data_IF_311781240533
#
_entry.id   IF_311781240533
#
_cell.length_a   1.000
_cell.length_b   1.000
_cell.length_c   1.000
_cell.angle_alpha   90.00
_cell.angle_beta   90.00
_cell.angle_gamma   90.00
#
_symmetry.space_group_name_H-M   'P 1'
#
loop_
_entity.id
_entity.type
_entity.pdbx_description
1 polymer ?
#
# COMPACT_ATOMS: atom_id res chain seq x y z
N UNK A 1 7.08 33.92 -9.61
CA UNK A 1 6.86 32.17 -9.35
C UNK A 1 5.79 31.46 -10.46
N UNK A 2 6.10 30.61 -10.88
CA UNK A 2 4.66 29.33 -11.52
C UNK A 2 3.65 29.67 -10.47
N UNK A 3 2.49 28.97 -10.73
CA UNK A 3 1.28 28.48 -10.21
C UNK A 3 1.86 27.46 -9.44
N UNK A 4 2.49 26.48 -9.94
CA UNK A 4 3.19 25.23 -9.22
C UNK A 4 3.67 25.61 -8.07
N UNK A 5 4.36 26.55 -8.43
CA UNK A 5 5.35 26.52 -7.31
C UNK A 5 4.92 27.60 -5.85
N UNK A 6 3.52 28.66 -6.56
CA UNK A 6 2.92 29.04 -5.57
C UNK A 6 1.83 28.29 -4.60
N UNK A 7 1.52 26.36 -5.09
CA UNK A 7 0.85 25.60 -5.11
C UNK A 7 1.76 25.43 -3.90
N UNK A 8 3.33 24.65 -4.20
CA UNK A 8 3.89 23.86 -3.24
C UNK A 8 4.15 24.92 -1.86
N UNK A 9 4.54 25.80 -2.35
CA UNK A 9 4.90 26.76 -1.09
C UNK A 9 3.79 26.84 0.10
N UNK A 10 2.34 26.62 -0.65
CA UNK A 10 1.20 27.05 0.18
C UNK A 10 0.99 25.69 0.45
N UNK A 11 1.36 24.71 0.51
CA UNK A 11 1.33 23.40 0.98
C UNK A 11 2.30 23.07 2.10
N UNK A 12 3.37 23.36 1.89
CA UNK A 12 4.36 23.53 2.71
C UNK A 12 4.18 23.98 3.90
N UNK A 13 3.93 25.35 3.86
CA UNK A 13 3.46 26.18 4.80
C UNK A 13 2.35 25.23 5.71
N UNK A 14 1.07 24.65 5.31
CA UNK A 14 -0.05 24.48 5.47
C UNK A 14 0.32 23.39 6.52
N UNK A 15 1.14 22.23 5.91
CA UNK A 15 1.74 21.47 6.68
C UNK A 15 2.80 21.66 7.81
N UNK A 16 3.98 22.33 7.87
CA UNK A 16 4.71 23.23 8.58
C UNK A 16 3.99 23.63 9.93
N UNK A 17 2.68 24.22 9.58
CA UNK A 17 2.02 24.82 10.67
C UNK A 17 1.09 23.32 11.71
N UNK A 18 0.94 22.80 10.97
CA UNK A 18 0.49 21.46 11.89
C UNK A 18 1.62 20.71 12.19
N UNK A 19 2.59 20.91 11.63
CA UNK A 19 3.95 19.71 12.17
C UNK A 19 5.04 20.52 13.05
N UNK A 20 4.64 22.01 13.18
CA UNK A 20 5.07 22.80 14.21
C UNK A 20 6.00 22.38 15.54
N UNK A 21 5.30 21.54 16.42
CA UNK A 21 5.47 21.25 17.50
C UNK A 21 6.86 20.05 17.45
N UNK A 22 7.01 19.33 16.22
CA UNK A 22 8.60 18.41 15.90
C UNK A 22 9.37 19.25 15.87
N UNK A 23 8.99 20.58 15.59
CA UNK A 23 10.42 21.00 14.46
C UNK A 23 10.66 20.80 13.42
N UNK A 24 9.42 19.79 12.68
CA UNK A 24 9.63 18.99 11.37
C UNK A 24 9.07 19.94 10.16
N UNK A 25 10.20 20.59 9.55
CA UNK A 25 10.12 21.15 8.40
C UNK A 25 10.23 20.67 6.90
N UNK A 26 8.60 20.40 6.36
CA UNK A 26 8.52 19.45 5.02
C UNK A 26 9.29 20.20 4.13
N UNK A 27 9.89 21.92 4.49
CA UNK A 27 9.95 22.10 2.56
C UNK A 27 11.27 21.61 2.20
N UNK A 28 12.53 21.11 2.75
CA UNK A 28 13.44 20.77 2.41
C UNK A 28 13.51 19.33 1.60
N UNK A 29 12.25 18.53 1.95
CA UNK A 29 11.64 17.46 2.02
C UNK A 29 10.89 17.44 0.38
N UNK A 30 10.10 18.52 0.08
CA UNK A 30 9.61 18.87 -0.86
C UNK A 30 9.93 19.33 -2.46
N UNK A 31 10.79 20.67 -1.65
CA UNK A 31 11.11 21.37 -2.98
C UNK A 31 12.41 20.58 -3.41
N UNK A 32 12.29 20.40 -4.95
CA UNK A 32 13.64 19.58 -5.94
C UNK A 32 13.13 18.01 -5.88
N UNK A 33 12.07 18.03 -4.49
CA UNK A 33 11.53 16.57 -5.23
C UNK A 33 11.23 16.20 -6.38
N UNK A 34 10.46 16.36 -7.17
CA UNK A 34 9.68 16.68 -8.52
C UNK A 34 10.16 17.85 -9.54
N UNK A 35 11.20 17.23 -10.62
CA UNK A 35 11.69 18.53 -11.50
C UNK A 35 10.27 18.96 -12.19
N UNK A 36 10.27 20.77 -12.09
CA UNK A 36 8.99 21.43 -11.98
C UNK A 36 8.73 20.91 -13.95
N UNK A 37 9.54 20.65 -14.48
CA UNK A 37 9.52 20.08 -15.83
C UNK A 37 8.57 18.96 -16.00
N UNK A 38 8.85 18.04 -14.98
CA UNK A 38 8.10 16.56 -14.88
C UNK A 38 6.67 17.21 -15.07
N UNK A 39 5.82 17.65 -14.47
CA UNK A 39 4.41 18.03 -13.89
C UNK A 39 3.60 18.20 -15.27
N UNK A 40 4.64 18.50 -16.50
CA UNK A 40 3.69 19.00 -17.69
C UNK A 40 3.89 17.72 -18.73
N UNK A 41 5.26 16.90 -18.55
CA UNK A 41 5.17 15.71 -19.82
C UNK A 41 4.40 14.57 -19.24
N UNK A 42 3.36 14.71 -17.97
CA UNK A 42 2.71 13.45 -17.62
C UNK A 42 0.87 13.93 -17.83
N UNK A 43 0.45 13.10 -18.84
CA UNK A 43 -1.09 13.34 -17.88
C UNK A 43 -1.21 12.46 -17.17
N UNK A 44 -2.62 12.95 -16.25
CA UNK A 44 -3.15 11.85 -15.24
C UNK A 44 -4.12 11.31 -15.82
N UNK A 45 -4.97 10.33 -15.01
CA UNK A 45 -5.71 9.08 -15.68
C UNK A 45 -6.94 8.96 -14.57
N UNK A 46 -8.36 8.62 -15.25
CA UNK A 46 -9.23 8.80 -14.63
C UNK A 46 -9.93 7.48 -14.47
N UNK A 47 -10.29 6.50 -13.86
CA UNK A 47 -11.10 4.76 -14.44
C UNK A 47 -12.44 5.25 -14.14
N UNK A 48 -13.02 4.66 -15.09
CA UNK A 48 -14.47 4.67 -15.30
C UNK A 48 -14.78 2.93 -15.24
N UNK A 49 -16.14 2.61 -14.83
CA UNK A 49 -16.20 1.30 -14.36
C UNK A 49 -17.80 1.55 -14.29
N UNK A 50 -18.87 0.38 -14.71
CA UNK A 50 -20.37 0.05 -14.26
C UNK A 50 -20.04 -0.56 -12.95
N UNK A 51 -19.88 -0.73 -12.12
CA UNK A 51 -19.57 -1.08 -10.77
C UNK A 51 -19.99 -0.06 -9.27
N UNK A 52 -19.12 1.13 -9.61
CA UNK A 52 -19.03 1.71 -8.79
C UNK A 52 -19.22 2.90 -9.20
N UNK A 53 -20.37 4.23 -8.08
CA UNK A 53 -20.44 5.36 -8.32
C UNK A 53 -18.67 6.48 -8.62
N UNK A 54 -18.96 6.85 -10.45
CA UNK A 54 -18.17 7.63 -10.61
C UNK A 54 -17.95 9.02 -10.05
N UNK A 55 -17.42 9.90 -9.56
CA UNK A 55 -17.29 11.39 -9.31
C UNK A 55 -15.67 11.75 -8.74
N UNK A 56 -15.33 12.75 -9.97
CA UNK A 56 -14.15 13.52 -9.65
C UNK A 56 -14.27 14.50 -9.67
N UNK A 57 -13.74 15.36 -8.74
CA UNK A 57 -13.53 16.83 -8.99
C UNK A 57 -12.27 17.39 -8.50
N UNK A 58 -11.39 17.85 -9.70
CA UNK A 58 -9.86 18.31 -9.62
C UNK A 58 -10.09 19.92 -9.32
N UNK A 59 -9.59 20.29 -8.42
CA UNK A 59 -9.55 21.88 -8.28
C UNK A 59 -7.95 22.62 -8.11
N UNK A 60 -7.49 23.82 -8.86
CA UNK A 60 -6.04 24.44 -8.50
C UNK A 60 -4.97 23.16 -7.85
N UNK A 61 -4.95 21.83 -8.79
CA UNK A 61 -3.94 20.97 -8.52
C UNK A 61 -3.31 20.20 -9.58
N UNK A 62 -1.94 20.05 -9.18
CA UNK A 62 -1.58 19.14 -10.32
C UNK A 62 -1.42 17.37 -10.18
N UNK A 63 -1.62 16.91 -10.95
CA UNK A 63 -1.82 15.46 -10.64
C UNK A 63 -1.09 14.56 -11.74
N UNK A 64 0.25 15.02 -12.54
CA UNK A 64 0.86 14.34 -13.00
C UNK A 64 1.08 13.36 -12.87
N UNK A 65 1.30 12.30 -13.96
CA UNK A 65 1.30 10.64 -14.09
C UNK A 65 0.27 10.10 -12.79
N UNK A 66 -0.92 10.60 -11.97
CA UNK A 66 -1.59 9.82 -11.37
C UNK A 66 -2.93 8.77 -11.76
N UNK A 67 -3.30 8.08 -11.52
CA UNK A 67 -4.41 7.22 -11.25
C UNK A 67 -5.35 7.86 -10.21
N UNK A 68 -6.83 8.05 -10.69
CA UNK A 68 -7.61 7.70 -9.44
C UNK A 68 -9.20 6.48 -10.44
N UNK A 69 -9.35 6.28 -9.26
CA UNK A 69 -10.36 5.34 -9.28
C UNK A 69 -11.72 5.80 -8.11
N UNK A 70 -12.68 4.98 -8.09
CA UNK A 70 -13.85 5.45 -7.84
C UNK A 70 -14.50 6.93 -7.96
N UNK A 71 -14.81 7.37 -6.09
CA UNK A 71 -15.17 8.49 -5.81
C UNK A 71 -14.23 9.88 -4.94
N UNK A 72 -13.49 10.77 -5.97
CA UNK A 72 -12.09 11.71 -4.85
C UNK A 72 -12.33 13.16 -5.27
N UNK A 73 -12.08 13.78 -4.42
CA UNK A 73 -12.10 15.35 -4.55
C UNK A 73 -10.88 15.57 -4.65
N UNK A 74 -9.73 16.45 -5.31
CA UNK A 74 -8.42 16.69 -5.43
C UNK A 74 -8.73 18.47 -5.15
N UNK A 75 -8.56 18.66 -3.96
CA UNK A 75 -8.17 20.44 -4.05
C UNK A 75 -7.00 20.89 -3.31
N UNK A 76 -6.35 22.29 -4.25
CA UNK A 76 -4.97 22.53 -4.00
C UNK A 76 -4.01 21.42 -3.91
N UNK A 77 -4.19 20.48 -4.14
CA UNK A 77 -2.64 19.56 -4.03
C UNK A 77 -1.98 19.15 -4.93
N UNK A 78 -0.54 18.63 -4.99
CA UNK A 78 -0.16 18.20 -6.03
C UNK A 78 0.45 16.32 -5.70
N UNK A 79 -0.26 15.95 -6.69
CA UNK A 79 -0.17 14.43 -6.84
C UNK A 79 0.65 14.27 -7.95
N UNK A 80 1.80 13.46 -7.83
CA UNK A 80 2.64 13.05 -8.71
C UNK A 80 2.98 11.28 -8.62
N UNK A 81 2.62 10.76 -9.81
CA UNK A 81 2.81 9.48 -10.02
C UNK A 81 2.13 8.41 -9.02
N UNK A 82 0.75 8.97 -8.18
CA UNK A 82 0.12 8.21 -6.59
C UNK A 82 -1.00 8.32 -7.72
N UNK A 83 -1.59 6.73 -6.86
CA UNK A 83 -2.31 6.17 -7.40
C UNK A 83 -3.67 6.07 -5.72
N UNK A 84 -4.83 7.34 -6.37
CA UNK A 84 -5.70 7.05 -5.92
C UNK A 84 -6.88 5.83 -6.22
N UNK A 85 -7.33 5.35 -5.13
CA UNK A 85 -8.13 3.99 -4.98
C UNK A 85 -9.50 3.98 -4.12
N UNK A 86 -10.82 4.36 -4.77
CA UNK A 86 -11.90 4.14 -4.09
C UNK A 86 -13.12 3.29 -4.43
N UNK A 87 -12.56 2.02 -5.28
CA UNK A 87 -13.22 0.97 -5.09
C UNK A 87 -13.78 0.19 -4.02
N UNK A 88 -13.02 0.29 -2.96
CA UNK A 88 -13.15 -0.16 -1.67
C UNK A 88 -14.15 0.82 -0.76
N UNK A 89 -14.50 1.64 -1.11
CA UNK A 89 -15.28 3.00 -0.87
C UNK A 89 -16.77 2.34 -0.39
N UNK A 90 -16.92 2.62 0.84
CA UNK A 90 -18.23 2.24 1.38
C UNK A 90 -19.56 3.25 1.09
N UNK A 91 -20.70 2.65 0.89
CA UNK A 91 -22.04 3.01 -0.15
C UNK A 91 -23.25 3.47 0.92
N UNK A 92 -23.93 4.24 0.18
CA UNK A 92 -24.80 5.35 0.89
C UNK A 92 -25.37 3.72 0.87
N UNK A 93 -26.09 4.30 2.28
CA UNK A 93 -26.68 2.84 3.00
C UNK A 93 -26.60 1.37 3.75
N UNK A 94 -25.09 1.47 3.66
CA UNK A 94 -24.36 0.43 4.22
C UNK A 94 -24.45 0.98 5.67
N UNK A 95 -23.96 -0.21 6.71
CA UNK A 95 -24.63 -0.28 8.16
C UNK A 95 -22.72 -0.94 8.69
N UNK A 96 -22.29 0.24 9.29
CA UNK A 96 -21.56 0.29 10.03
C UNK A 96 -21.58 0.30 11.85
N UNK A 97 -20.61 -0.82 12.02
CA UNK A 97 -20.10 -0.92 13.35
C UNK A 97 -19.33 0.04 14.07
N UNK A 98 -19.52 0.94 14.82
CA UNK A 98 -18.43 2.01 15.52
C UNK A 98 -18.79 1.89 17.11
N UNK A 99 -17.72 0.54 17.53
CA UNK A 99 -17.95 -0.14 18.85
C UNK A 99 -19.98 -0.55 18.90
N UNK A 100 -20.23 -0.61 19.90
CA UNK A 100 -21.30 -0.96 20.07
C UNK A 100 -22.81 -0.20 19.32
N UNK A 101 -22.45 0.41 18.82
CA UNK A 101 -22.98 1.51 17.55
C UNK A 101 -23.45 1.33 16.26
N UNK A 102 -24.71 1.06 15.82
CA UNK A 102 -24.82 0.66 13.90
C UNK A 102 -24.89 1.99 14.00
N UNK A 103 -24.67 2.51 12.68
CA UNK A 103 -24.87 3.62 11.98
C UNK A 103 -24.72 3.42 10.66
N UNK A 104 -25.97 4.02 9.69
CA UNK A 104 -26.40 4.24 8.25
C UNK A 104 -25.69 5.38 7.82
N UNK A 105 -25.08 4.79 6.58
CA UNK A 105 -24.12 6.08 5.58
C UNK A 105 -25.33 6.41 5.28
N UNK A 106 -25.37 7.87 5.16
CA UNK A 106 -25.99 9.24 4.59
C UNK A 106 -25.89 9.60 2.52
N UNK A 107 -24.84 9.05 2.87
CA UNK A 107 -24.00 9.33 1.35
C UNK A 107 -22.94 8.61 1.05
N UNK A 108 -22.92 7.85 -0.06
CA UNK A 108 -21.53 7.19 -0.60
C UNK A 108 -20.16 8.04 -0.15
N UNK A 109 -18.95 7.37 0.45
CA UNK A 109 -17.86 7.78 0.41
C UNK A 109 -17.25 8.45 0.08
N UNK A 110 -16.23 9.65 0.20
CA UNK A 110 -15.06 10.07 -1.18
C UNK A 110 -14.43 9.93 -0.61
N UNK A 111 -13.22 9.97 -1.46
CA UNK A 111 -11.62 10.47 -0.73
C UNK A 111 -11.73 11.94 -1.18
N UNK A 112 -11.49 12.77 -0.02
CA UNK A 112 -10.63 14.34 0.01
C UNK A 112 -9.29 14.26 0.33
N UNK A 113 -8.52 14.82 -0.62
CA UNK A 113 -7.09 15.06 -0.60
C UNK A 113 -7.43 16.55 -0.91
N UNK A 114 -6.77 17.63 0.17
CA UNK A 114 -6.64 18.53 0.42
C UNK A 114 -5.48 19.50 0.47
N UNK A 115 -5.19 20.70 0.16
CA UNK A 115 -3.86 21.14 0.83
C UNK A 115 -2.49 19.89 1.13
N UNK A 116 -2.58 19.28 0.58
CA UNK A 116 -1.35 17.87 0.33
C UNK A 116 -0.27 17.67 -0.87
N UNK A 117 0.51 17.33 -0.80
CA UNK A 117 1.65 16.67 -1.44
C UNK A 117 1.79 15.26 -1.22
N UNK A 118 1.61 14.61 -2.25
CA UNK A 118 1.66 12.97 -2.45
C UNK A 118 2.56 12.74 -3.79
N UNK A 119 3.66 11.98 -2.82
CA UNK A 119 4.29 11.39 -4.59
C UNK A 119 4.38 9.54 -4.46
N UNK A 120 4.25 8.99 -5.76
CA UNK A 120 4.47 7.93 -5.98
C UNK A 120 3.71 6.82 -4.96
N UNK A 121 2.65 7.60 -4.16
CA UNK A 121 1.85 6.85 -3.28
C UNK A 121 0.93 5.75 -3.52
N UNK A 122 0.19 5.13 -2.82
CA UNK A 122 -1.04 4.57 -2.93
C UNK A 122 -1.89 4.97 -1.93
N UNK A 123 -3.26 5.21 -2.27
CA UNK A 123 -4.63 5.09 -1.45
C UNK A 123 -5.31 4.68 -1.61
N UNK A 124 -5.85 3.64 -0.85
CA UNK A 124 -6.43 2.72 -1.08
C UNK A 124 -7.20 2.16 0.50
N UNK A 125 -8.49 1.09 0.18
CA UNK A 125 -9.45 1.25 1.10
C UNK A 125 -10.66 2.29 1.30
N UNK A 126 -10.92 1.65 2.16
CA UNK A 126 -11.88 3.15 3.54
C UNK A 126 -11.80 3.74 4.59
N UNK A 127 -12.40 4.46 4.70
CA UNK A 127 -12.13 5.52 6.16
C UNK A 127 -12.60 4.69 7.37
N UNK A 128 -11.44 4.35 8.22
CA UNK A 128 -11.75 3.82 9.66
C UNK A 128 -11.48 4.90 10.46
N UNK A 129 -11.90 5.84 10.07
CA UNK A 129 -12.10 7.50 11.61
C UNK A 129 -13.51 7.29 11.57
N UNK A 130 -13.87 6.80 12.63
CA UNK A 130 -15.50 6.51 13.26
C UNK A 130 -16.07 8.33 13.68
N UNK A 131 -15.43 9.29 12.97
CA UNK A 131 -15.73 10.38 13.21
C UNK A 131 -16.52 10.65 11.87
N UNK A 132 -16.06 10.37 11.11
CA UNK A 132 -15.73 10.71 9.07
C UNK A 132 -16.18 9.19 8.50
N UNK A 133 -17.18 8.64 8.97
CA UNK A 133 -17.56 7.57 8.08
C UNK A 133 -17.72 7.62 6.76
N UNK A 134 -18.26 8.93 6.29
CA UNK A 134 -18.46 8.88 4.64
C UNK A 134 -17.36 9.51 4.07
N UNK A 135 -16.18 9.95 4.62
CA UNK A 135 -15.17 10.85 4.01
C UNK A 135 -13.48 10.15 4.52
N UNK A 136 -13.21 9.68 3.72
CA UNK A 136 -11.51 9.37 3.77
C UNK A 136 -10.74 10.74 3.15
N UNK A 137 -10.13 11.54 4.60
CA UNK A 137 -9.77 12.58 3.90
C UNK A 137 -8.24 12.54 4.55
N UNK A 138 -7.47 13.30 3.39
CA UNK A 138 -6.10 13.43 3.74
C UNK A 138 -5.36 14.89 3.47
N UNK A 139 -5.35 15.48 4.56
CA UNK A 139 -5.57 16.76 4.38
C UNK A 139 -4.30 17.73 4.88
N UNK A 140 -3.68 18.51 4.35
CA UNK A 140 -2.33 19.18 5.18
C UNK A 140 -1.07 18.39 5.03
N UNK A 141 -0.96 16.97 4.31
CA UNK A 141 -0.51 15.93 3.71
C UNK A 141 0.58 16.06 2.99
N UNK A 142 1.71 15.29 3.82
CA UNK A 142 3.23 15.45 3.11
C UNK A 142 3.35 14.37 2.86
N UNK A 143 3.06 13.46 1.69
CA UNK A 143 3.04 11.91 1.69
C UNK A 143 4.83 11.59 0.70
N UNK A 144 5.90 10.93 1.00
CA UNK A 144 7.00 10.61 -0.15
C UNK A 144 6.57 9.15 -0.40
N UNK A 145 7.87 9.39 -1.32
CA UNK A 145 8.03 7.89 -2.46
C UNK A 145 7.32 6.66 -1.72
N UNK A 146 6.18 5.51 -2.27
CA UNK A 146 5.67 4.42 -2.02
C UNK A 146 5.46 4.24 -0.65
N UNK A 147 4.83 5.15 -0.09
CA UNK A 147 4.16 5.36 1.00
C UNK A 147 2.91 4.66 1.07
N UNK A 148 1.95 3.87 1.47
CA UNK A 148 1.02 3.52 1.66
C UNK A 148 0.39 4.79 2.45
N UNK A 149 -1.15 4.84 2.47
CA UNK A 149 -2.41 5.25 2.91
C UNK A 149 -3.46 4.26 2.72
N UNK A 150 -3.19 3.60 3.87
CA UNK A 150 -4.23 2.07 3.19
C UNK A 150 -5.17 2.46 4.72
N UNK A 151 -6.63 2.96 4.53
CA UNK A 151 -8.03 2.78 5.25
C UNK A 151 -7.51 4.27 6.53
N UNK A 152 -6.62 4.99 6.16
CA UNK A 152 -5.92 5.74 7.18
C UNK A 152 -6.50 7.44 6.81
N UNK A 153 -7.60 7.89 7.73
CA UNK A 153 -7.63 9.47 7.47
C UNK A 153 -6.56 10.05 8.06
N UNK A 154 -6.18 11.38 7.13
CA UNK A 154 -4.75 12.05 7.57
C UNK A 154 -4.96 13.70 7.69
N UNK A 155 -4.18 14.13 8.99
CA UNK A 155 -4.79 15.49 8.80
C UNK A 155 -3.01 16.08 9.33
N UNK A 156 -2.61 17.10 8.50
CA UNK A 156 -1.33 17.70 8.81
C UNK A 156 -0.38 16.60 9.22
N UNK A 157 0.17 15.40 8.14
CA UNK A 157 1.28 14.51 8.63
C UNK A 157 2.06 14.49 7.69
N UNK A 158 3.06 14.21 8.20
CA UNK A 158 4.10 13.82 7.21
C UNK A 158 4.46 11.85 6.93
N UNK A 159 5.02 11.35 5.80
CA UNK A 159 5.32 10.23 5.75
C UNK A 159 6.51 10.07 5.04
N UNK A 160 7.67 9.50 5.40
CA UNK A 160 8.61 9.21 4.99
C UNK A 160 8.42 8.07 4.02
N UNK A 161 9.33 7.85 2.97
CA UNK A 161 9.15 6.89 2.06
C UNK A 161 9.35 5.59 2.61
N UNK A 162 8.47 4.88 1.71
CA UNK A 162 8.13 3.70 2.52
C UNK A 162 7.14 3.22 3.69
N UNK A 163 6.76 4.24 4.01
CA UNK A 163 5.92 4.11 5.39
C UNK A 163 4.91 3.72 4.98
N UNK A 164 4.26 2.93 5.87
CA UNK A 164 2.73 2.28 5.51
C UNK A 164 1.87 3.05 6.90
N UNK A 165 0.64 3.78 6.92
CA UNK A 165 0.14 4.01 7.68
C UNK A 165 -1.55 2.90 7.42
N UNK A 166 -2.24 2.48 8.28
CA UNK A 166 -2.70 1.02 8.11
C UNK A 166 -4.29 1.32 8.63
N UNK A 167 -5.53 1.36 8.74
CA UNK A 167 -6.54 1.46 9.89
C UNK A 167 -6.09 2.31 10.60
N UNK A 168 -5.80 3.13 10.73
CA UNK A 168 -5.36 5.02 11.71
C UNK A 168 -5.65 5.74 11.07
N UNK A 169 -6.28 6.63 11.92
CA UNK A 169 -6.52 7.99 11.71
C UNK A 169 -5.47 8.94 12.26
N UNK A 170 -4.57 9.26 11.89
CA UNK A 170 -3.48 9.96 11.83
C UNK A 170 -3.70 11.94 12.06
N UNK A 171 -3.46 12.48 12.88
CA UNK A 171 -3.47 14.12 13.03
C UNK A 171 -2.26 14.55 13.59
N UNK A 172 -1.27 15.20 13.18
CA UNK A 172 -0.52 16.17 13.00
C UNK A 172 1.04 15.36 13.56
N UNK A 173 0.78 14.12 12.96
CA UNK A 173 2.35 13.20 12.93
C UNK A 173 3.31 13.07 11.50
N UNK A 174 4.35 12.54 12.68
CA UNK A 174 5.23 12.49 11.80
C UNK A 174 5.77 10.89 11.21
N UNK A 175 6.05 10.34 10.34
CA UNK A 175 6.26 8.69 10.47
C UNK A 175 7.21 8.70 8.91
N UNK A 176 8.08 7.88 10.15
CA UNK A 176 9.03 7.84 9.84
C UNK A 176 9.63 6.64 8.25
N UNK A 177 10.34 7.23 7.33
CA UNK A 177 10.75 6.08 6.41
C UNK A 177 10.44 5.12 6.64
N UNK A 178 10.18 3.94 6.24
CA UNK A 178 9.83 2.40 6.26
C UNK A 178 9.32 1.83 7.75
N UNK A 179 8.31 2.73 8.27
CA UNK A 179 7.53 2.61 9.59
C UNK A 179 6.66 2.02 8.89
N UNK A 180 5.50 1.03 9.99
CA UNK A 180 4.52 0.33 9.59
C UNK A 180 3.65 0.79 10.70
N UNK A 181 2.62 1.33 10.37
CA UNK A 181 1.50 2.09 12.12
C UNK A 181 0.34 1.29 11.41
N UNK A 182 0.19 0.80 12.86
CA UNK A 182 -1.72 0.17 12.70
C UNK A 182 -2.32 0.34 14.53
N UNK A 183 -2.48 1.27 14.52
CA UNK A 183 -3.03 1.69 16.07
C UNK A 183 -4.44 2.34 16.38
N UNK A 184 -5.16 2.24 15.21
CA UNK A 184 -6.50 2.42 15.48
C UNK A 184 -6.82 4.46 15.38
N UNK A 185 -5.93 5.36 16.49
CA UNK A 185 -5.90 6.16 16.39
C UNK A 185 -4.20 6.96 16.90
N UNK A 186 -3.64 7.83 15.95
CA UNK A 186 -2.14 8.59 16.35
C UNK A 186 -2.17 10.25 16.32
N UNK A 187 -2.48 10.80 17.33
CA UNK A 187 -2.53 12.49 17.10
C UNK A 187 -1.28 12.65 18.07
N UNK A 188 -0.18 13.76 17.68
CA UNK A 188 0.99 14.64 17.63
C UNK A 188 1.95 13.58 18.56
N UNK A 189 2.24 12.61 17.51
CA UNK A 189 3.19 11.88 17.60
C UNK A 189 4.23 11.51 16.50
N UNK A 190 5.34 10.90 16.90
CA UNK A 190 6.29 10.65 15.71
C UNK A 190 6.72 9.35 16.10
N UNK A 191 6.75 8.63 14.99
CA UNK A 191 7.06 6.80 14.51
C UNK A 191 8.23 7.71 13.96
N UNK A 192 9.10 6.92 14.30
CA UNK A 192 10.61 6.45 13.94
C UNK A 192 10.84 5.66 12.83
N UNK A 193 11.81 6.09 12.28
CA UNK A 193 11.80 5.30 10.83
C UNK A 193 12.28 3.89 11.84
N UNK A 194 12.04 3.03 10.52
CA UNK A 194 11.82 1.45 10.67
C UNK A 194 11.13 0.92 11.73
N UNK A 195 10.14 1.56 12.54
CA UNK A 195 9.20 0.79 13.57
C UNK A 195 7.74 0.54 13.34
N UNK A 196 7.92 -1.07 13.39
CA UNK A 196 6.77 -1.73 12.83
C UNK A 196 5.97 -1.59 14.31
N UNK A 197 4.75 -0.65 14.21
CA UNK A 197 3.83 -0.50 15.47
C UNK A 197 2.45 -1.03 15.53
N UNK A 198 2.08 -1.72 15.66
CA UNK A 198 0.38 -2.86 15.68
C UNK A 198 -0.14 -2.79 16.96
N UNK A 199 -1.22 -2.10 17.26
CA UNK A 199 -2.15 -1.81 18.49
C UNK A 199 -3.15 -2.37 18.39
N UNK A 200 -4.00 -3.04 19.27
CA UNK A 200 -5.77 -3.12 19.11
C UNK A 200 -5.78 -3.12 20.48
N UNK A 201 -6.53 -1.64 20.89
CA UNK A 201 -6.81 -1.28 22.23
C UNK A 201 -5.88 -1.58 23.75
N UNK A 202 -6.63 -2.40 24.29
CA UNK A 202 -5.98 -2.56 25.01
C UNK A 202 -5.58 -4.57 25.12
N UNK A 203 -5.60 -4.74 23.95
CA UNK A 203 -5.86 -6.24 24.02
C UNK A 203 -4.36 -6.71 23.68
N UNK A 204 -3.59 -6.38 22.83
CA UNK A 204 -2.03 -6.04 22.28
C UNK A 204 -1.34 -5.19 21.45
N UNK A 205 -0.40 -5.29 22.31
CA UNK A 205 0.64 -3.92 21.57
C UNK A 205 2.06 -4.71 21.09
N UNK A 206 2.44 -4.67 19.63
CA UNK A 206 3.38 -5.42 19.10
C UNK A 206 4.05 -4.07 18.44
N UNK A 207 5.89 -3.90 19.13
CA UNK A 207 6.12 -3.24 18.13
C UNK A 207 7.99 -3.98 17.96
N UNK A 208 8.13 -3.40 17.01
CA UNK A 208 9.23 -4.02 16.00
C UNK A 208 10.42 -2.78 15.58
N UNK A 209 11.37 -2.71 16.11
CA UNK A 209 12.82 -1.22 15.49
C UNK A 209 13.76 -2.16 14.90
N UNK A 210 13.82 -1.55 13.07
CA UNK A 210 14.57 -1.78 12.76
C UNK A 210 16.07 -1.34 13.67
N UNK A 211 17.43 -2.17 13.12
CA UNK A 211 18.52 -1.53 13.83
C UNK A 211 18.69 -0.84 12.84
N UNK A 212 19.65 0.44 13.47
CA UNK A 212 19.66 1.99 12.23
C UNK A 212 20.72 1.88 11.22
N UNK A 213 21.94 0.83 11.50
CA UNK A 213 22.93 0.62 10.73
C UNK A 213 22.24 -0.30 9.38
N UNK A 214 21.29 -0.88 9.29
CA UNK A 214 20.85 -2.00 8.62
C UNK A 214 19.89 -1.14 7.66
N UNK A 215 18.71 -0.16 7.96
CA UNK A 215 17.67 0.41 7.61
C UNK A 215 18.45 0.94 5.94
N UNK A 216 19.17 1.90 6.28
CA UNK A 216 20.33 2.49 4.96
C UNK A 216 20.24 2.20 3.95
N UNK A 217 20.64 0.44 4.24
CA UNK A 217 20.75 -0.02 3.33
C UNK A 217 19.74 -0.08 2.03
N UNK A 218 18.51 -0.76 2.55
CA UNK A 218 17.33 -0.61 2.24
C UNK A 218 16.55 0.65 1.60
N UNK A 219 16.64 1.20 2.72
CA UNK A 219 16.00 2.82 2.40
C UNK A 219 16.51 3.91 3.22
N UNK A 220 17.38 4.69 2.23
CA UNK A 220 17.37 6.26 2.81
C UNK A 220 16.43 6.89 2.61
N UNK A 221 16.81 8.20 3.17
CA UNK A 221 16.34 9.66 2.81
C UNK A 221 16.56 10.78 3.57
N UNK A 222 17.51 11.74 2.92
CA UNK A 222 17.77 12.75 3.98
C UNK A 222 17.13 13.82 2.80
N UNK A 223 17.16 15.36 3.63
CA UNK A 223 17.05 16.54 3.30
C UNK A 223 17.08 17.18 2.31
N UNK A 224 16.16 17.38 1.00
CA UNK A 224 16.88 17.72 -0.36
C UNK A 224 17.08 16.92 -1.18
N UNK A 225 17.55 15.59 -0.60
CA UNK A 225 17.73 14.64 -1.41
C UNK A 225 16.95 13.84 -2.23
N UNK A 226 17.05 12.92 -2.91
CA UNK A 226 15.85 11.56 -3.74
C UNK A 226 16.18 10.61 -2.60
N UNK A 227 15.12 9.92 -2.28
CA UNK A 227 15.58 8.37 -1.89
C UNK A 227 16.05 7.59 -2.07
N UNK A 228 17.07 6.70 -1.36
CA UNK A 228 18.13 5.63 -2.25
C UNK A 228 17.95 4.42 -1.28
N UNK A 229 18.61 3.45 -1.97
CA UNK A 229 18.84 2.51 -1.03
C UNK A 229 18.29 0.99 -2.25
N UNK A 230 18.42 0.24 -1.50
CA UNK A 230 18.01 -1.27 -2.75
C UNK A 230 16.36 -1.48 -2.41
N UNK A 231 15.47 -1.28 -1.70
CA UNK A 231 13.93 -0.83 -2.50
C UNK A 231 13.54 -0.11 -3.26
N UNK A 232 14.22 1.10 -3.18
CA UNK A 232 13.85 1.99 -4.24
C UNK A 232 14.35 2.11 -5.62
N UNK A 233 15.68 1.47 -5.93
CA UNK A 233 16.52 1.12 -7.30
C UNK A 233 15.81 -0.19 -7.86
N UNK A 234 15.21 -1.30 -6.91
CA UNK A 234 14.00 -2.35 -7.04
C UNK A 234 13.25 -2.06 -7.52
N UNK A 235 12.44 -0.90 -7.46
CA UNK A 235 11.13 -0.75 -8.22
C UNK A 235 11.38 1.02 -9.37
N UNK A 236 12.83 1.27 -8.87
CA UNK A 236 12.42 2.32 -10.21
C UNK A 236 13.69 1.91 -11.63
N UNK A 237 13.91 0.55 -11.41
CA UNK A 237 14.57 -0.78 -12.21
C UNK A 237 13.90 -1.06 -13.48
N UNK A 238 12.28 -1.43 -12.73
CA UNK A 238 11.01 -1.81 -13.43
C UNK A 238 9.69 -0.73 -13.65
N UNK A 239 10.03 0.42 -13.71
CA UNK A 239 9.17 1.52 -14.20
C UNK A 239 9.09 1.17 -15.72
N UNK A 240 9.99 1.12 -16.60
CA UNK A 240 9.91 1.19 -17.91
C UNK A 240 8.70 0.12 -18.53
N UNK A 241 8.75 -1.34 -17.30
CA UNK A 241 7.68 -2.08 -17.96
C UNK A 241 6.71 -1.73 -17.33
N UNK A 242 6.45 -1.10 -16.93
CA UNK A 242 4.97 -0.39 -16.90
C UNK A 242 4.38 0.65 -17.52
N UNK A 243 5.59 1.52 -17.89
CA UNK A 243 5.19 2.04 -19.18
C UNK A 243 5.03 2.40 -20.14
N UNK A 244 5.56 0.86 -20.79
CA UNK A 244 4.92 -0.11 -21.78
C UNK A 244 3.55 -0.58 -21.89
N UNK A 245 3.01 -0.72 -20.81
CA UNK A 245 1.90 -1.42 -20.36
C UNK A 245 1.01 -0.38 -20.60
N UNK A 246 1.05 0.83 -19.80
CA UNK A 246 0.44 2.03 -19.68
C UNK A 246 0.03 2.75 -21.12
N UNK A 247 1.26 2.83 -21.92
CA UNK A 247 1.45 3.30 -22.88
C UNK A 247 0.39 2.64 -24.33
N UNK A 248 -0.20 1.41 -24.02
CA UNK A 248 -1.02 0.48 -25.00
C UNK A 248 -2.48 1.31 -24.75
N UNK A 249 -3.08 1.74 -26.11
CA UNK A 249 -4.15 1.88 -25.53
C UNK A 249 -4.92 0.83 -26.29
N UNK A 250 -5.84 0.22 -25.57
CA UNK A 250 -5.76 -1.13 -26.01
C UNK A 250 -7.67 -1.15 -25.64
N UNK A 251 -8.49 -1.61 -26.39
CA UNK A 251 -9.63 -2.38 -26.67
C UNK A 251 -9.86 -3.50 -26.94
N UNK A 252 -8.60 -3.76 -26.28
CA UNK A 252 -9.23 -5.57 -25.93
C UNK A 252 -9.53 -5.68 -24.12
N UNK A 253 -10.13 -6.69 -23.81
CA UNK A 253 -10.40 -6.82 -22.70
C UNK A 253 -9.21 -8.22 -21.81
N UNK A 254 -9.36 -7.64 -20.23
CA UNK A 254 -8.64 -8.54 -19.46
C UNK A 254 -8.02 -9.85 -19.87
N UNK A 255 -6.34 -9.79 -20.14
CA UNK A 255 -5.87 -11.45 -20.83
C UNK A 255 -6.43 -12.47 -19.62
N UNK A 256 -7.24 -13.07 -20.24
CA UNK A 256 -7.77 -14.33 -19.57
C UNK A 256 -6.81 -15.23 -19.83
N UNK A 257 -6.43 -15.42 -18.32
CA UNK A 257 -5.50 -16.88 -18.46
C UNK A 257 -6.44 -17.95 -18.18
N UNK A 258 -7.47 -17.94 -17.65
CA UNK A 258 -8.45 -19.08 -17.38
C UNK A 258 -9.92 -18.06 -16.98
N UNK A 259 -10.74 -19.28 -17.05
CA UNK A 259 -12.31 -18.40 -17.10
C UNK A 259 -12.43 -17.90 -15.36
N UNK A 260 -11.71 -18.69 -14.22
CA UNK A 260 -12.24 -17.50 -12.87
C UNK A 260 -11.29 -16.98 -12.60
N UNK A 261 -9.82 -16.98 -13.19
CA UNK A 261 -9.30 -16.01 -12.80
C UNK A 261 -9.01 -14.18 -13.33
N UNK A 262 -8.46 -13.58 -12.98
CA UNK A 262 -8.74 -12.30 -13.05
C UNK A 262 -7.18 -11.65 -13.14
N UNK A 263 -6.65 -11.30 -14.40
CA UNK A 263 -5.47 -10.96 -14.60
C UNK A 263 -5.68 -9.13 -14.97
N UNK A 264 -5.57 -8.30 -14.43
CA UNK A 264 -5.33 -6.85 -14.87
C UNK A 264 -4.76 -6.69 -16.00
N UNK A 265 -4.81 -6.14 -16.76
CA UNK A 265 -4.50 -5.53 -18.27
C UNK A 265 -3.52 -4.21 -17.52
N UNK A 266 -3.59 -4.24 -16.45
CA UNK A 266 -2.02 -2.77 -16.28
C UNK A 266 -1.27 -3.53 -15.19
N UNK A 267 -1.03 -5.16 -14.97
CA UNK A 267 0.03 -6.01 -14.49
C UNK A 267 1.08 -6.15 -15.32
N UNK A 268 2.11 -6.04 -14.93
CA UNK A 268 2.98 -6.70 -15.73
C UNK A 268 3.08 -8.17 -15.70
N UNK A 269 3.18 -8.95 -16.38
CA UNK A 269 3.14 -10.41 -16.44
C UNK A 269 4.38 -10.67 -17.74
N UNK A 270 5.72 -11.37 -17.13
CA UNK A 270 7.21 -11.33 -17.96
C UNK A 270 7.46 -13.11 -18.12
N UNK A 271 8.21 -13.37 -18.71
CA UNK A 271 8.83 -14.94 -18.66
C UNK A 271 7.29 -16.15 -18.48
N UNK A 272 8.28 -16.93 -17.96
CA UNK A 272 7.44 -18.02 -18.03
C UNK A 272 6.47 -17.78 -16.74
N UNK A 273 5.05 -17.31 -16.97
CA UNK A 273 4.31 -17.62 -15.69
C UNK A 273 3.07 -18.55 -16.21
N UNK A 274 3.27 -18.74 -14.85
CA UNK A 274 1.52 -19.86 -14.65
C UNK A 274 0.56 -19.65 -13.52
N UNK A 275 -0.33 -19.25 -14.30
CA UNK A 275 -1.90 -18.52 -13.53
C UNK A 275 -3.08 -19.70 -13.19
N UNK A 276 -3.09 -20.27 -11.83
CA UNK A 276 -3.85 -20.74 -11.70
C UNK A 276 -5.30 -20.97 -11.68
N UNK A 277 -6.25 -21.22 -11.36
CA UNK A 277 -7.73 -21.22 -11.21
C UNK A 277 -8.00 -19.94 -9.90
N UNK A 278 -9.23 -19.01 -10.14
CA UNK A 278 -9.62 -17.95 -9.04
C UNK A 278 -8.16 -17.15 -8.49
N UNK A 279 -7.03 -16.97 -9.28
CA UNK A 279 -5.80 -15.98 -9.21
C UNK A 279 -6.54 -14.92 -9.41
N UNK A 280 -6.03 -13.52 -8.74
CA UNK A 280 -6.57 -12.53 -9.09
C UNK A 280 -5.09 -11.45 -9.09
N UNK A 281 -4.93 -10.93 -10.22
CA UNK A 281 -3.73 -10.11 -10.03
C UNK A 281 -4.22 -8.82 -10.41
N UNK A 282 -3.77 -7.82 -9.46
CA UNK A 282 -4.61 -6.33 -9.51
C UNK A 282 -3.47 -5.79 -10.38
N UNK A 283 -3.80 -4.53 -10.68
CA UNK A 283 -3.29 -3.09 -11.55
C UNK A 283 -1.94 -3.17 -9.99
N UNK A 284 -0.52 -2.64 -11.30
CA UNK A 284 0.36 -2.78 -11.14
C UNK A 284 1.17 -3.63 -10.10
N UNK A 285 0.69 -5.13 -10.17
CA UNK A 285 1.41 -6.05 -10.05
C UNK A 285 2.33 -6.38 -10.75
N UNK A 286 3.61 -6.89 -10.58
CA UNK A 286 5.14 -7.19 -11.52
C UNK A 286 4.86 -8.70 -11.19
N UNK A 287 4.44 -9.87 -12.02
CA UNK A 287 4.85 -10.87 -12.43
C UNK A 287 5.67 -11.85 -13.22
N UNK A 288 6.97 -12.39 -12.51
CA UNK A 288 7.78 -12.63 -13.85
C UNK A 288 8.41 -14.15 -13.07
N UNK A 289 8.57 -14.57 -14.58
CA UNK A 289 8.98 -15.92 -13.91
C UNK A 289 8.28 -16.82 -12.97
N UNK A 290 7.28 -16.89 -12.71
CA UNK A 290 6.40 -17.66 -11.64
C UNK A 290 5.02 -18.16 -11.87
N UNK A 291 5.03 -19.01 -10.73
CA UNK A 291 3.97 -20.15 -10.57
C UNK A 291 2.83 -19.46 -9.61
N UNK A 292 1.76 -18.93 -9.79
CA UNK A 292 0.66 -18.80 -9.13
C UNK A 292 -0.85 -19.61 -8.76
N UNK A 293 -0.61 -20.61 -7.73
CA UNK A 293 -1.73 -21.41 -7.28
C UNK A 293 -2.94 -20.94 -7.29
N UNK A 294 -4.19 -22.05 -7.20
CA UNK A 294 -5.33 -21.69 -7.00
C UNK A 294 -5.96 -20.79 -5.80
N UNK A 295 -6.38 -19.84 -6.17
CA UNK A 295 -6.97 -18.35 -5.40
C UNK A 295 -5.32 -17.96 -5.01
N UNK A 296 -4.77 -17.27 -5.50
CA UNK A 296 -3.59 -16.62 -5.23
C UNK A 296 -3.81 -14.99 -5.74
N UNK A 297 -3.37 -14.21 -4.72
CA UNK A 297 -3.61 -12.96 -4.48
C UNK A 297 -2.50 -12.30 -4.82
N UNK A 298 -2.28 -11.30 -6.14
CA UNK A 298 -1.16 -10.40 -6.21
C UNK A 298 -1.68 -8.63 -5.86
N UNK A 299 -1.63 -8.28 -4.97
CA UNK A 299 -2.29 -7.31 -4.55
C UNK A 299 -1.45 -5.82 -5.72
N UNK A 300 -2.11 -4.56 -5.95
CA UNK A 300 -1.29 -3.77 -6.50
C UNK A 300 0.16 -3.45 -5.73
N UNK A 301 0.99 -2.76 -6.85
CA UNK A 301 2.91 -3.06 -6.27
C UNK A 301 3.38 -3.75 -5.47
N UNK A 302 2.79 -4.96 -6.07
CA UNK A 302 3.48 -6.09 -5.49
C UNK A 302 3.88 -6.56 -6.35
N UNK A 303 5.70 -7.67 -6.10
CA UNK A 303 6.48 -8.51 -7.09
C UNK A 303 6.49 -9.65 -6.47
N UNK A 304 6.29 -10.54 -7.38
CA UNK A 304 6.43 -11.96 -7.67
C UNK A 304 7.19 -12.47 -8.92
N UNK A 305 8.62 -12.83 -8.41
CA UNK A 305 10.21 -13.14 -9.28
C UNK A 305 10.28 -14.28 -9.41
N UNK A 306 10.61 -15.18 -9.77
CA UNK A 306 11.58 -16.29 -10.21
C UNK A 306 10.62 -17.56 -8.85
N UNK A 307 9.41 -17.33 -9.00
CA UNK A 307 9.05 -17.85 -7.14
C UNK A 307 7.32 -18.40 -7.48
N UNK A 308 7.16 -19.38 -6.53
CA UNK A 308 6.30 -20.61 -7.03
C UNK A 308 5.58 -20.19 -5.76
N UNK A 309 4.38 -20.08 -5.39
CA UNK A 309 2.68 -19.92 -4.98
C UNK A 309 1.69 -21.27 -5.09
N UNK A 310 2.14 -21.72 -3.71
CA UNK A 310 1.42 -23.21 -4.32
C UNK A 310 -0.40 -23.03 -4.01
N UNK A 311 -0.81 -21.82 -3.13
CA UNK A 311 -2.38 -21.46 -3.43
C UNK A 311 -2.45 -20.61 -2.30
N UNK A 312 -3.45 -20.08 -2.76
CA UNK A 312 -4.35 -18.82 -1.57
C UNK A 312 -3.23 -17.76 -0.68
N UNK A 313 -1.81 -17.92 -1.25
CA UNK A 313 -0.61 -16.77 -0.74
C UNK A 313 -1.56 -15.67 -1.56
N UNK A 314 -1.55 -14.62 -0.36
CA UNK A 314 -2.15 -12.81 -0.43
C UNK A 314 -0.91 -12.37 -0.49
N UNK A 315 -0.35 -11.74 -1.47
CA UNK A 315 1.08 -10.46 -1.66
C UNK A 315 0.15 -9.16 -1.14
N UNK A 316 0.37 -8.91 0.19
CA UNK A 316 -0.07 -7.33 -0.02
C UNK A 316 0.65 -6.09 -0.42
N UNK A 317 0.35 -5.02 -0.65
CA UNK A 317 0.19 -4.05 -1.42
C UNK A 317 2.29 -3.87 -0.85
N UNK A 318 2.90 -3.43 -2.32
CA UNK A 318 4.54 -3.12 -2.25
C UNK A 318 5.47 -4.41 -1.47
N UNK A 319 4.67 -5.89 -1.30
CA UNK A 319 5.32 -6.81 -0.83
C UNK A 319 5.71 -7.47 -2.10
N UNK A 320 6.97 -7.90 -1.93
CA UNK A 320 7.92 -8.59 -2.98
C UNK A 320 8.34 -9.72 -2.45
N UNK A 321 8.65 -10.75 -3.19
CA UNK A 321 9.12 -12.25 -3.13
C UNK A 321 10.00 -12.61 -4.26
N UNK A 322 11.14 -12.82 -4.19
CA UNK A 322 12.17 -12.85 -4.98
C UNK A 322 12.87 -14.61 -4.68
N UNK A 323 12.48 -15.31 -6.12
CA UNK A 323 12.96 -16.55 -5.92
C UNK A 323 12.81 -17.62 -4.66
N UNK A 324 11.89 -17.59 -3.94
CA UNK A 324 11.19 -17.77 -3.30
C UNK A 324 10.10 -19.33 -3.66
N UNK A 325 9.96 -20.38 -3.36
CA UNK A 325 8.97 -21.06 -2.48
C UNK A 325 7.55 -21.25 -1.35
N UNK A 326 6.45 -20.36 -1.88
CA UNK A 326 5.64 -20.25 -0.32
C UNK A 326 4.81 -21.82 -0.48
N UNK A 327 4.45 -21.85 0.32
CA UNK A 327 3.05 -22.98 1.13
C UNK A 327 2.02 -22.12 0.64
N UNK A 328 0.85 -23.34 1.06
CA UNK A 328 -0.18 -22.77 0.82
C UNK A 328 -0.41 -21.11 1.92
N UNK A 329 -1.91 -20.78 1.75
CA UNK A 329 -2.35 -20.21 2.73
C UNK A 329 -1.50 -18.88 3.37
N UNK A 330 -0.42 -18.67 2.54
CA UNK A 330 0.65 -17.75 2.99
C UNK A 330 0.45 -16.40 2.83
N UNK A 331 0.85 -15.79 3.90
CA UNK A 331 0.40 -14.37 3.78
C UNK A 331 1.59 -13.20 3.69
N UNK A 332 1.98 -12.38 2.50
CA UNK A 332 3.01 -11.93 2.87
C UNK A 332 2.45 -10.25 3.08
N UNK A 333 2.98 -8.99 4.07
CA UNK A 333 2.63 -8.26 4.48
C UNK A 333 3.06 -6.76 3.69
N UNK A 334 2.17 -5.97 4.08
CA UNK A 334 2.92 -4.97 3.33
C UNK A 334 4.47 -4.17 2.89
N UNK A 335 4.84 -3.91 1.99
CA UNK A 335 6.31 -3.51 1.40
C UNK A 335 7.63 -4.50 2.11
N UNK A 336 7.03 -5.66 2.24
CA UNK A 336 8.08 -6.79 2.87
C UNK A 336 8.96 -7.12 1.39
N UNK A 337 10.13 -7.36 2.12
CA UNK A 337 11.30 -7.54 0.81
C UNK A 337 11.51 -9.09 0.72
N UNK A 338 11.00 -10.23 0.04
CA UNK A 338 11.61 -11.61 1.04
C UNK A 338 12.50 -12.22 -0.53
N UNK A 339 13.96 -11.78 -0.51
CA UNK A 339 14.67 -12.01 -1.76
C UNK A 339 15.75 -13.58 -1.14
N UNK A 340 15.48 -14.60 -1.78
CA UNK A 340 16.07 -15.99 -2.01
C UNK A 340 16.96 -15.29 -2.51
N UNK A 341 18.02 -16.41 -3.54
CA UNK A 341 18.55 -16.67 -4.50
C UNK A 341 18.40 -17.97 -5.05
N UNK A 342 18.86 -18.72 -6.21
CA UNK A 342 19.65 -19.72 -6.63
C UNK A 342 20.45 -20.49 -5.64
N UNK A 343 21.26 -19.96 -5.40
CA UNK A 343 22.53 -20.53 -4.13
C UNK A 343 22.02 -20.19 -2.93
N UNK A 344 20.87 -19.56 -2.41
CA UNK A 344 20.23 -19.26 -0.96
C UNK A 344 18.44 -19.17 -1.19
N UNK A 345 17.99 -20.49 -1.43
CA UNK A 345 16.76 -20.59 -2.04
C UNK A 345 16.00 -20.21 -0.72
N UNK A 346 14.72 -19.57 -0.69
CA UNK A 346 13.70 -19.22 0.49
C UNK A 346 12.36 -20.21 0.63
N UNK A 347 12.42 -20.63 1.28
CA UNK A 347 11.13 -21.61 1.41
C UNK A 347 10.56 -21.43 2.80
N UNK A 348 9.20 -20.56 2.25
CA UNK A 348 8.41 -20.71 3.56
C UNK A 348 7.01 -21.69 3.73
N UNK A 349 6.43 -22.38 4.70
CA UNK A 349 5.48 -23.09 5.12
C UNK A 349 4.29 -22.50 5.04
N UNK A 350 3.10 -23.41 5.01
CA UNK A 350 2.06 -22.90 5.18
C UNK A 350 1.59 -22.51 6.03
N UNK A 351 0.48 -21.22 5.40
CA UNK A 351 -0.26 -20.60 6.95
C UNK A 351 1.03 -19.96 8.24
N UNK A 352 1.86 -19.40 6.83
CA UNK A 352 2.94 -18.16 7.39
C UNK A 352 2.33 -16.86 7.49
N UNK A 353 2.54 -15.82 8.21
CA UNK A 353 2.13 -14.69 8.19
C UNK A 353 3.59 -13.76 8.21
N UNK A 354 3.96 -13.54 7.28
CA UNK A 354 5.20 -12.40 7.29
C UNK A 354 4.47 -11.07 7.23
N UNK A 355 5.14 -10.60 8.18
CA UNK A 355 4.66 -9.61 8.92
C UNK A 355 4.81 -7.93 8.02
N UNK A 356 4.42 -7.22 7.71
CA UNK A 356 4.41 -5.80 7.16
C UNK A 356 5.86 -5.52 7.66
N UNK A 357 5.97 -4.90 6.35
CA UNK A 357 7.56 -4.11 6.12
C UNK A 357 8.80 -4.99 6.52
N UNK A 358 8.67 -6.69 6.64
CA UNK A 358 10.01 -7.87 6.88
C UNK A 358 10.77 -7.70 5.92
N UNK A 359 11.98 -7.75 6.06
CA UNK A 359 12.94 -7.92 5.26
C UNK A 359 13.67 -9.13 5.19
N UNK A 360 13.57 -10.65 4.27
CA UNK A 360 14.31 -11.34 4.54
C UNK A 360 15.41 -11.14 3.07
N UNK A 361 16.28 -10.81 3.40
CA UNK A 361 17.47 -11.19 2.17
C UNK A 361 18.70 -11.93 2.61
N UNK A 362 18.36 -13.07 2.11
CA UNK A 362 19.34 -14.16 2.31
C UNK A 362 20.74 -14.41 1.89
N UNK A 363 21.46 -14.44 3.26
CA UNK A 363 22.90 -15.57 2.65
C UNK A 363 23.06 -16.68 2.94
N UNK A 364 22.24 -17.25 3.11
CA UNK A 364 22.57 -19.11 3.37
C UNK A 364 20.86 -19.42 2.84
N UNK A 365 20.43 -20.73 2.63
CA UNK A 365 19.02 -21.54 2.01
C UNK A 365 18.92 -20.98 3.94
N UNK A 366 17.38 -21.09 3.59
CA UNK A 366 16.43 -20.79 5.00
C UNK A 366 15.30 -21.54 4.58
N UNK A 367 14.50 -22.41 5.52
CA UNK A 367 13.48 -22.76 5.33
C UNK A 367 12.35 -22.22 6.36
N UNK A 368 11.23 -21.63 6.69
CA UNK A 368 10.64 -21.13 7.34
C UNK A 368 9.34 -22.04 7.60
N UNK A 369 9.30 -22.98 8.93
CA UNK A 369 8.39 -23.86 9.21
C UNK A 369 7.10 -23.07 8.96
N UNK A 370 5.41 -24.18 9.05
CA UNK A 370 4.59 -23.81 8.61
C UNK A 370 3.76 -23.33 10.13
N UNK A 371 3.05 -22.80 9.91
CA UNK A 371 2.03 -21.72 10.60
C UNK A 371 3.08 -21.07 11.58
N UNK A 372 3.52 -19.53 11.08
CA UNK A 372 4.95 -19.04 11.38
C UNK A 372 4.54 -17.59 11.39
N UNK A 373 4.92 -17.00 12.65
CA UNK A 373 4.40 -15.33 12.11
C UNK A 373 6.06 -14.93 11.84
N UNK A 374 6.73 -14.14 10.91
CA UNK A 374 8.11 -13.59 10.58
C UNK A 374 8.06 -12.04 10.93
N UNK A 375 8.61 -11.57 11.20
CA UNK A 375 9.31 -10.45 10.66
C UNK A 375 10.10 -9.73 10.72
N UNK A 376 10.92 -8.48 11.01
CA UNK A 376 12.15 -7.42 11.24
C UNK A 376 13.58 -8.36 10.33
N UNK A 377 13.93 -8.50 10.07
CA UNK A 377 15.71 -8.51 9.37
C UNK A 377 16.08 -10.11 9.60
N UNK A 378 16.35 -10.61 8.39
CA UNK A 378 15.77 -11.82 8.55
C UNK A 378 17.43 -12.44 7.35
N UNK A 379 18.55 -12.51 7.34
CA UNK A 379 19.73 -13.04 6.40
C UNK A 379 19.82 -14.87 6.95
N UNK A 380 19.87 -15.47 7.45
CA UNK A 380 20.05 -16.63 8.04
C UNK A 380 19.19 -17.32 8.67
N UNK A 381 19.59 -18.79 9.06
CA UNK A 381 18.96 -19.69 10.57
C UNK A 381 18.75 -18.76 12.12
N UNK A 382 20.24 -18.09 11.83
CA UNK A 382 19.91 -17.65 13.52
C UNK A 382 18.95 -16.28 13.54
N UNK A 383 19.08 -15.34 12.37
CA UNK A 383 18.54 -14.29 12.27
C UNK A 383 17.15 -14.33 12.52
N UNK A 384 16.51 -15.94 11.95
CA UNK A 384 15.39 -15.95 11.40
C UNK A 384 14.81 -16.27 13.19
N UNK A 385 15.68 -17.19 13.94
CA UNK A 385 15.44 -17.27 15.32
C UNK A 385 15.05 -16.18 16.36
N UNK A 386 15.82 -15.31 15.47
CA UNK A 386 15.56 -13.95 16.82
C UNK A 386 13.98 -13.25 15.93
N UNK A 387 13.76 -13.39 14.82
CA UNK A 387 12.71 -12.33 14.43
C UNK A 387 11.67 -13.53 13.74
N UNK A 388 10.92 -14.87 14.49
CA UNK A 388 10.32 -15.84 14.46
C UNK A 388 9.40 -16.04 15.33
N UNK A 389 8.09 -16.86 15.49
CA UNK A 389 7.31 -17.67 16.48
C UNK A 389 6.58 -18.57 15.82
N UNK A 390 6.46 -19.21 15.73
CA UNK A 390 5.13 -20.17 15.69
C UNK A 390 3.68 -19.64 16.03
N UNK A 391 3.02 -20.31 15.80
CA UNK A 391 1.60 -19.49 15.83
C UNK A 391 0.95 -20.01 17.47
N UNK A 392 1.08 -21.47 17.13
CA UNK A 392 0.64 -22.11 18.81
C UNK A 392 1.44 -21.41 19.54
N UNK A 393 3.07 -20.99 19.67
CA UNK A 393 3.74 -20.73 21.08
C UNK A 393 2.92 -18.92 21.15
N UNK A 394 2.92 -17.98 19.92
CA UNK A 394 2.03 -16.81 19.83
C UNK A 394 0.77 -17.09 20.82
N UNK A 395 -0.50 -18.35 20.44
CA UNK A 395 -1.65 -18.11 21.00
C UNK A 395 -1.75 -18.44 22.61
N UNK A 396 -0.28 -19.02 23.46
CA UNK A 396 -0.38 -19.01 24.57
C UNK A 396 0.51 -17.86 25.08
N UNK A 397 0.38 -17.15 24.65
CA UNK A 397 1.23 -15.84 25.65
C UNK A 397 0.38 -14.74 25.51
N UNK A 398 0.51 -14.39 27.33
CA UNK A 398 0.22 -13.61 27.75
C UNK A 398 0.48 -12.69 28.30
N UNK A 399 0.47 -11.46 28.98
CA UNK A 399 1.71 -10.73 29.09
C UNK A 399 2.88 -9.72 28.34
N UNK A 400 4.20 -9.57 28.72
CA UNK A 400 5.09 -9.28 28.05
C UNK A 400 5.75 -10.47 27.25
N UNK A 401 6.74 -10.32 26.56
CA UNK A 401 8.05 -11.05 25.62
C UNK A 401 8.61 -9.98 24.96
N UNK A 402 9.86 -10.02 25.07
CA UNK A 402 10.48 -9.49 24.07
C UNK A 402 11.46 -10.52 23.55
N UNK A 403 12.08 -10.38 22.43
CA UNK A 403 12.68 -11.26 21.44
C UNK A 403 13.58 -10.22 20.13
N UNK A 404 14.74 -10.41 20.56
CA UNK A 404 15.33 -9.17 19.46
C UNK A 404 15.13 -7.91 19.48
N UNK A 405 14.52 -6.84 18.92
CA UNK A 405 14.47 -5.92 18.83
C UNK A 405 12.40 -5.79 18.69
N UNK A 406 11.87 -7.12 19.04
CA UNK A 406 10.39 -7.12 19.08
C UNK A 406 10.20 -6.86 20.45
N UNK A 407 9.44 -5.98 21.01
CA UNK A 407 8.76 -5.93 22.15
C UNK A 407 6.58 -6.40 21.79
N UNK A 408 6.40 -7.54 22.56
CA UNK A 408 5.14 -7.77 22.50
C UNK A 408 4.58 -7.35 23.94
N UNK A 409 2.89 -6.75 24.08
CA UNK A 409 2.68 -6.85 25.21
C UNK A 409 0.80 -6.98 24.81
N UNK A 410 0.44 -7.80 25.93
CA UNK A 410 -0.87 -8.42 25.44
C UNK A 410 -1.44 -10.13 24.91
N UNK A 411 -2.78 -10.21 24.76
CA UNK A 411 -2.69 -11.68 24.47
C UNK A 411 -2.54 -11.87 23.07
N UNK A 412 -1.79 -12.85 22.95
CA UNK A 412 -0.85 -13.12 21.49
C UNK A 412 -2.52 -14.20 21.04
N UNK A 413 -3.32 -14.68 21.73
CA UNK A 413 -4.41 -15.58 21.03
C UNK A 413 -5.15 -14.14 20.25
N UNK A 414 -5.43 -12.95 20.44
CA UNK A 414 -6.25 -11.51 19.96
C UNK A 414 -5.37 -10.96 18.84
N UNK A 415 -3.91 -11.19 18.95
CA UNK A 415 -2.99 -10.94 17.89
C UNK A 415 -3.07 -12.06 16.67
N UNK A 416 -3.14 -13.61 17.25
CA UNK A 416 -3.01 -14.25 15.79
C UNK A 416 -4.50 -14.11 15.04
N UNK A 417 -5.58 -14.34 16.30
CA UNK A 417 -7.08 -14.27 15.61
C UNK A 417 -6.90 -12.97 14.66
N UNK A 418 -6.73 -12.17 14.92
CA UNK A 418 -6.78 -10.49 14.52
C UNK A 418 -6.25 -10.47 13.23
N UNK A 419 -5.23 -11.51 12.60
CA UNK A 419 -3.93 -11.36 11.44
C UNK A 419 -5.27 -12.97 10.86
N UNK A 420 -5.44 -13.77 11.17
CA UNK A 420 -6.60 -14.80 10.45
C UNK A 420 -7.63 -13.78 10.10
N UNK A 421 -8.27 -13.05 10.40
CA UNK A 421 -9.10 -12.89 10.21
C UNK A 421 -9.49 -11.95 9.18
N UNK A 422 -8.38 -11.06 9.59
CA UNK A 422 -7.48 -9.91 8.13
C UNK A 422 -7.40 -10.88 6.86
N UNK A 423 -6.68 -11.75 6.75
CA UNK A 423 -6.23 -12.76 5.78
C UNK A 423 -7.54 -13.49 5.21
N UNK A 424 -8.26 -14.14 5.91
CA UNK A 424 -9.77 -14.74 5.76
C UNK A 424 -10.32 -13.64 4.92
N UNK A 425 -10.88 -12.41 5.17
CA UNK A 425 -11.62 -11.20 4.76
C UNK A 425 -11.12 -10.83 3.23
N UNK A 426 -9.65 -10.98 2.78
CA UNK A 426 -8.89 -10.41 2.02
C UNK A 426 -9.21 -11.98 0.82
N UNK A 427 -9.41 -12.89 1.24
CA UNK A 427 -9.01 -14.04 0.06
C UNK A 427 -11.16 -14.17 -0.01
N UNK A 428 -11.56 -13.66 0.78
CA UNK A 428 -12.98 -14.13 0.44
C UNK A 428 -13.72 -12.82 -0.56
N UNK A 429 -13.62 -11.52 0.01
CA UNK A 429 -13.23 -10.25 -0.64
C UNK A 429 -13.15 -10.43 -2.24
N UNK A 430 -11.54 -11.00 -2.44
CA UNK A 430 -10.81 -11.55 -3.62
C UNK A 430 -11.70 -12.40 -4.45
N UNK A 431 -12.34 -13.61 -4.25
CA UNK A 431 -12.86 -14.59 -4.71
C UNK A 431 -12.27 -15.86 -4.80
N UNK A 432 -11.14 -16.08 -3.76
CA UNK A 432 -10.56 -17.11 -3.84
C UNK A 432 -11.06 -18.47 -3.86
N UNK A 433 -12.40 -18.74 -3.20
CA UNK A 433 -12.91 -19.52 -2.62
C UNK A 433 -13.66 -19.78 -4.24
N UNK A 434 -14.07 -19.47 -5.08
CA UNK A 434 -15.31 -19.14 -6.29
C UNK A 434 -15.38 -20.52 -6.58
N UNK A 435 -16.74 -21.22 -6.30
CA UNK A 435 -16.31 -22.75 -7.13
C UNK A 435 -18.49 -22.47 -7.76
N UNK A 436 -18.31 -22.37 -8.63
CA UNK A 436 -20.05 -23.25 -9.53
C UNK A 436 -20.45 -21.82 -9.65
N UNK A 437 -19.67 -20.59 -9.21
CA UNK A 437 -21.22 -19.41 -9.39
C UNK A 437 -21.29 -19.06 -7.78
N UNK A 438 -21.21 -19.33 -6.60
CA UNK A 438 -21.32 -19.22 -5.27
C UNK A 438 -19.41 -18.35 -5.25
N UNK A 439 -19.22 -17.68 -3.87
CA UNK A 439 -18.46 -16.79 -3.38
C UNK A 439 -17.63 -16.05 -4.51
N UNK A 440 -18.90 -15.08 -5.36
CA UNK A 440 -18.11 -14.07 -6.05
C UNK A 440 -17.17 -13.20 -5.68
N UNK A 441 -15.86 -12.79 -5.68
CA UNK A 441 -15.63 -11.61 -5.51
C UNK A 441 -14.63 -10.75 -6.50
N UNK A 442 -13.78 -10.27 -5.75
CA UNK A 442 -13.34 -9.11 -7.31
C UNK A 442 -12.72 -9.65 -8.55
N UNK A 443 -11.47 -10.76 -8.30
CA UNK A 443 -11.08 -11.79 -9.72
C UNK A 443 -12.53 -12.51 -10.23
N UNK A 444 -14.04 -12.21 -10.03
CA UNK A 444 -14.97 -12.39 -10.67
C UNK A 444 -15.73 -11.44 -11.06
N UNK A 445 -14.98 -9.91 -10.39
CA UNK A 445 -16.15 -9.07 -10.70
C UNK A 445 -15.48 -8.19 -11.12
N UNK A 446 -14.02 -7.85 -11.87
CA UNK A 446 -13.51 -6.67 -11.88
C UNK A 446 -13.09 -6.65 -13.16
N UNK A 447 -13.92 -6.93 -14.12
CA UNK A 447 -13.60 -7.15 -15.56
C UNK A 447 -13.55 -6.31 -17.01
N UNK A 448 -13.90 -5.38 -16.07
CA UNK A 448 -14.61 -4.08 -17.29
C UNK A 448 -13.91 -2.24 -16.51
N UNK A 449 -12.96 -2.41 -16.40
CA UNK A 449 -12.51 -0.97 -16.07
C UNK A 449 -11.14 -0.03 -17.20
N UNK A 450 -11.77 1.17 -17.32
CA UNK A 450 -11.14 1.74 -18.17
C UNK A 450 -10.71 3.44 -17.70
N UNK A 451 -9.25 2.88 -18.15
CA UNK A 451 -8.97 4.57 -17.59
C UNK A 451 -8.81 6.04 -18.91
N UNK A 452 -9.68 6.81 -18.71
CA UNK A 452 -9.45 7.99 -19.47
C UNK A 452 -8.37 9.32 -19.33
N UNK A 453 -7.85 9.74 -20.27
CA UNK A 453 -6.71 10.18 -19.78
C UNK A 453 -7.26 12.03 -19.29
N UNK A 454 -6.28 12.93 -18.81
CA UNK A 454 -6.34 14.29 -18.39
C UNK A 454 -5.10 14.66 -18.55
N UNK A 455 -5.31 16.19 -19.24
CA UNK A 455 -3.72 16.77 -19.57
C UNK A 455 -3.69 17.62 -18.85
N UNK A 456 -2.42 18.30 -18.20
CA UNK A 456 -2.20 19.44 -17.89
C UNK A 456 -2.25 20.67 -18.88
N UNK A 457 -2.37 22.18 -17.85
CA UNK A 457 -1.58 23.17 -19.32
C UNK A 457 -0.38 23.00 -19.96
N UNK A 458 -0.05 22.81 -20.97
CA UNK A 458 1.06 22.55 -21.67
C UNK A 458 2.14 23.90 -21.73
N UNK A 459 1.55 25.00 -21.20
CA UNK A 459 2.50 26.43 -20.90
C UNK A 459 1.52 27.48 -20.67
N UNK A 460 2.60 28.68 -20.15
CA UNK A 460 2.29 29.89 -19.39
C UNK A 460 2.60 29.11 -17.90
N UNK A 461 1.67 30.77 -17.30
CA UNK A 461 1.65 30.33 -15.63
C UNK A 461 1.40 29.57 -14.94
N UNK A 462 0.27 28.87 -15.91
CA UNK A 462 -0.50 27.50 -15.41
C UNK A 462 0.00 26.27 -15.74
N UNK A 463 1.05 26.09 -16.55
CA UNK A 463 2.02 25.29 -17.13
C UNK A 463 2.02 24.19 -15.83
N UNK A 464 1.71 22.95 -16.14
CA UNK A 464 1.67 21.72 -15.00
C UNK A 464 0.66 21.39 -14.40
N UNK A 465 -0.28 22.57 -14.25
CA UNK A 465 -1.66 22.77 -13.10
C UNK A 465 -3.04 22.03 -14.12
N UNK A 466 -3.77 21.66 -13.28
CA UNK A 466 -4.99 21.08 -14.28
C UNK A 466 -6.18 21.91 -13.93
N UNK A 467 -6.55 22.08 -15.48
CA UNK A 467 -8.34 23.34 -15.22
C UNK A 467 -8.94 22.14 -13.58
N UNK A 468 -9.88 23.59 -13.45
CA UNK A 468 -10.95 22.94 -12.68
C UNK A 468 -11.72 22.01 -13.58
N UNK A 469 -12.32 20.74 -13.03
CA UNK A 469 -12.64 19.58 -13.39
C UNK A 469 -13.52 18.90 -12.89
N UNK A 470 -14.90 19.05 -13.12
CA UNK A 470 -15.91 17.66 -12.63
C UNK A 470 -16.18 16.94 -13.49
N UNK A 471 -16.22 15.60 -13.40
CA UNK A 471 -16.86 14.41 -14.16
C UNK A 471 -17.94 13.89 -12.97
N UNK A 472 -19.04 13.62 -13.35
CA UNK A 472 -20.28 12.70 -12.74
C UNK A 472 -20.74 11.92 -13.87
N UNK A 473 -21.49 11.21 -13.17
CA UNK A 473 -22.38 10.08 -14.43
C UNK A 473 -23.39 11.27 -15.37
#
# INVERSE_FOLDING_TARGET
MTKIEELMELIISRANINLREFSHDVGPYVRGMIPIENLWKFYAFYGMTLHHPVSFSFQRSALAGSYFLGNCDVDRSLIYKTDVRGDELKQEGDEIMVGDIKVVLQKDEKIYIKDSFLIKNLVHNFSHDPENLAEFAIRNTVSMHYANIHGASMRGCFLGPYATVDLTSCHDCVVGEYAYVQVGELRHERVDAGEVWIKSGDDFDFVYQFPTEVLPKYISFEKGEQPGGLLIDFVEDRQEDFEEIFGRYSCDADRQANQTAAVSRYAVIKGDVEISENVLIAQRAYIQDSKLGKGANAQENCYIIDSHLKGNNVTAHGGKIIHATMGEDGFVGFNAFLRGSEECPLTVGSNCVIMPHTIMDLEEPLTVPPAHFVWGYIRNQKDFEENSMSMEDFINLEGELNRGNMHFHGSGRAFVSAFAHRIEHILEANGAYFEGGEQSGHAQMGRNQSYNTIEPYPEGEMRGMFPTIRITP
#
